data_IF_293472530033
#
_entry.id   IF_293472530033
#
_cell.length_a   1.000
_cell.length_b   1.000
_cell.length_c   1.000
_cell.angle_alpha   90.00
_cell.angle_beta   90.00
_cell.angle_gamma   90.00
#
_symmetry.space_group_name_H-M   'P 1'
#
loop_
_entity.id
_entity.type
_entity.pdbx_description
1 polymer ?
#
# COMPACT_ATOMS: atom_id res chain seq x y z
N UNK A 1 0.99 -60.51 -6.07
CA UNK A 1 0.57 -59.38 -5.54
C UNK A 1 0.72 -58.37 -6.89
N UNK A 2 -0.31 -57.91 -8.01
CA UNK A 2 0.32 -56.98 -8.80
C UNK A 2 -0.12 -55.42 -8.16
N UNK A 3 0.79 -54.31 -8.17
CA UNK A 3 0.58 -53.41 -7.84
C UNK A 3 -0.25 -52.15 -8.68
N UNK A 4 -1.01 -51.31 -8.25
CA UNK A 4 -2.06 -50.58 -9.19
C UNK A 4 -1.09 -50.24 -10.27
N UNK A 5 -2.80 -49.71 -11.18
CA UNK A 5 -2.31 -48.69 -12.42
C UNK A 5 -2.40 -47.66 -11.28
N UNK A 6 -1.42 -46.48 -11.77
CA UNK A 6 -1.27 -45.39 -11.57
C UNK A 6 -2.69 -44.51 -11.55
N UNK A 7 -3.74 -44.21 -10.75
CA UNK A 7 -4.55 -43.12 -11.08
C UNK A 7 -3.92 -42.32 -12.39
N UNK A 8 -5.06 -41.92 -13.34
CA UNK A 8 -5.19 -40.63 -14.47
C UNK A 8 -4.72 -39.46 -13.43
N UNK A 9 -4.32 -38.84 -13.24
CA UNK A 9 -4.33 -37.55 -12.41
C UNK A 9 -5.25 -36.67 -13.97
N UNK A 10 -5.74 -35.32 -13.11
CA UNK A 10 -6.20 -33.80 -13.57
C UNK A 10 -5.34 -33.86 -14.48
N UNK A 11 -3.67 -33.60 -13.53
CA UNK A 11 -2.55 -33.54 -14.72
C UNK A 11 -2.37 -33.84 -15.93
N UNK A 12 -2.52 -35.51 -15.74
CA UNK A 12 -2.11 -36.43 -16.79
C UNK A 12 -3.83 -35.87 -17.96
N UNK A 13 -5.08 -35.63 -17.97
CA UNK A 13 -5.62 -35.49 -18.73
C UNK A 13 -5.25 -34.09 -19.06
N UNK A 14 -4.66 -33.02 -18.79
CA UNK A 14 -4.22 -32.02 -19.37
C UNK A 14 -2.63 -31.95 -19.95
N UNK A 15 -1.87 -32.42 -19.28
CA UNK A 15 -1.10 -33.05 -20.67
C UNK A 15 -1.27 -33.82 -21.82
N UNK A 16 -2.33 -34.43 -21.38
CA UNK A 16 -2.36 -34.91 -22.82
C UNK A 16 -3.38 -33.95 -23.52
N UNK A 17 -4.31 -33.07 -23.30
CA UNK A 17 -4.62 -32.23 -24.17
C UNK A 17 -3.70 -31.50 -25.04
N UNK A 18 -2.28 -30.93 -23.79
CA UNK A 18 -1.37 -30.00 -24.47
C UNK A 18 -0.65 -31.06 -25.58
N UNK A 19 -0.27 -31.84 -25.58
CA UNK A 19 0.33 -32.98 -26.74
C UNK A 19 -0.45 -33.13 -27.68
N UNK A 20 -1.88 -33.54 -27.46
CA UNK A 20 -3.19 -33.47 -28.66
C UNK A 20 -3.04 -31.97 -29.77
N UNK A 21 -2.47 -31.08 -28.83
CA UNK A 21 -3.11 -29.60 -29.10
C UNK A 21 -1.88 -29.10 -30.16
N UNK A 22 -2.13 -29.47 -31.66
CA UNK A 22 -1.47 -29.49 -32.81
C UNK A 22 -0.77 -27.60 -32.54
N UNK A 23 0.36 -27.84 -32.66
CA UNK A 23 0.92 -26.38 -32.93
C UNK A 23 0.53 -26.01 -34.22
N UNK A 24 -0.82 -24.96 -34.34
CA UNK A 24 -0.62 -23.68 -34.91
C UNK A 24 0.36 -22.83 -35.09
N UNK A 25 1.45 -22.64 -35.64
CA UNK A 25 2.53 -22.04 -35.70
C UNK A 25 2.28 -20.80 -36.26
N UNK A 26 1.95 -20.23 -35.57
CA UNK A 26 1.18 -18.67 -35.49
C UNK A 26 2.50 -18.00 -36.00
N UNK A 27 2.46 -17.38 -36.79
CA UNK A 27 3.45 -16.27 -37.15
C UNK A 27 3.66 -15.66 -36.32
N UNK A 28 5.28 -14.95 -35.51
CA UNK A 28 6.02 -14.74 -34.48
C UNK A 28 5.00 -13.66 -34.30
N UNK A 29 5.46 -12.51 -35.64
CA UNK A 29 4.21 -11.15 -35.50
C UNK A 29 3.52 -10.96 -35.38
N UNK A 30 2.52 -11.97 -35.54
CA UNK A 30 0.83 -11.92 -35.47
C UNK A 30 1.00 -12.15 -33.78
N UNK A 31 1.35 -13.29 -33.10
CA UNK A 31 1.53 -13.62 -31.70
C UNK A 31 2.21 -12.57 -31.03
N UNK A 32 3.52 -11.72 -31.23
CA UNK A 32 4.02 -10.97 -31.13
C UNK A 32 3.01 -9.54 -30.55
N UNK A 33 2.02 -8.98 -31.30
CA UNK A 33 0.80 -8.08 -31.52
C UNK A 33 0.10 -8.26 -31.05
N UNK A 34 -0.38 -9.64 -30.61
CA UNK A 34 -1.52 -10.26 -30.24
C UNK A 34 -1.41 -10.02 -28.44
N UNK A 35 -0.09 -9.95 -27.99
CA UNK A 35 0.43 -9.77 -26.95
C UNK A 35 0.57 -8.97 -26.19
N UNK A 36 1.07 -7.88 -27.19
CA UNK A 36 1.16 -6.67 -26.75
C UNK A 36 -0.34 -5.61 -26.70
N UNK A 37 -0.90 -6.13 -27.50
CA UNK A 37 -2.83 -5.36 -27.27
C UNK A 37 -3.16 -6.23 -26.37
N UNK A 38 -3.18 -7.84 -26.34
CA UNK A 38 -3.74 -8.13 -24.57
C UNK A 38 -3.18 -7.18 -23.40
N UNK A 39 -1.62 -6.92 -23.35
CA UNK A 39 -0.72 -5.99 -22.17
C UNK A 39 -1.95 -4.92 -21.83
N UNK A 40 -1.73 -4.25 -23.02
CA UNK A 40 -2.46 -2.91 -23.44
C UNK A 40 -3.57 -2.92 -22.29
N UNK A 41 -4.77 -4.27 -23.04
CA UNK A 41 -6.00 -3.80 -22.30
C UNK A 41 -6.35 -4.18 -20.76
N UNK A 42 -4.91 -5.35 -20.49
CA UNK A 42 -5.02 -5.28 -19.26
C UNK A 42 -4.85 -4.21 -18.63
N UNK A 43 -3.40 -3.44 -19.14
CA UNK A 43 -2.86 -2.04 -18.28
C UNK A 43 -3.66 -1.51 -18.06
N UNK A 44 -4.85 -1.14 -19.22
CA UNK A 44 -5.75 0.12 -18.46
C UNK A 44 -6.69 -0.16 -17.70
N UNK A 45 -7.33 -1.36 -17.86
CA UNK A 45 -8.36 -1.82 -16.94
C UNK A 45 -7.96 -2.07 -15.51
N UNK A 46 -6.42 -2.27 -14.99
CA UNK A 46 -5.95 -2.29 -14.06
C UNK A 46 -5.52 -0.83 -13.74
N UNK A 47 -5.27 -0.20 -14.42
CA UNK A 47 -5.39 1.56 -13.95
C UNK A 47 -6.20 2.24 -13.75
N UNK A 48 -7.60 1.93 -14.30
CA UNK A 48 -8.71 2.62 -14.30
C UNK A 48 -9.28 1.79 -12.78
N UNK A 49 -8.72 0.47 -12.40
CA UNK A 49 -9.07 0.29 -11.09
C UNK A 49 -8.86 0.52 -10.11
N UNK A 50 -7.29 1.11 -10.49
CA UNK A 50 -6.28 1.55 -9.27
C UNK A 50 -6.78 2.97 -9.16
N UNK A 51 -7.44 3.97 -10.33
CA UNK A 51 -7.72 5.46 -10.06
C UNK A 51 -8.85 5.28 -8.91
N UNK A 52 -9.94 4.28 -9.57
CA UNK A 52 -11.26 4.50 -8.73
C UNK A 52 -10.71 4.03 -7.31
N UNK A 53 -10.26 3.06 -7.01
CA UNK A 53 -9.76 2.50 -5.59
C UNK A 53 -9.04 3.53 -5.02
N UNK A 54 -7.86 4.64 -5.14
CA UNK A 54 -7.36 5.72 -5.07
C UNK A 54 -8.64 6.50 -4.47
N UNK A 55 -9.64 7.02 -5.31
CA UNK A 55 -10.04 7.97 -5.40
C UNK A 55 -11.75 7.72 -4.13
N UNK A 56 -11.39 6.64 -4.42
CA UNK A 56 -12.85 5.56 -3.27
C UNK A 56 -11.70 5.95 -1.56
N UNK A 57 -10.73 5.53 -1.49
CA UNK A 57 -9.77 5.33 -0.40
C UNK A 57 -9.20 6.86 0.27
N UNK A 58 -9.47 8.12 -0.71
CA UNK A 58 -9.53 9.73 -0.88
C UNK A 58 -10.46 9.91 0.08
N UNK A 59 -11.56 9.88 -0.37
CA UNK A 59 -13.20 9.69 -0.19
C UNK A 59 -13.53 9.68 1.61
N UNK A 60 -12.70 8.34 1.49
CA UNK A 60 -13.22 7.81 2.55
C UNK A 60 -12.15 8.21 3.92
N UNK A 61 -11.00 8.46 3.78
CA UNK A 61 -10.13 9.05 4.37
C UNK A 61 -10.27 10.57 4.98
N UNK A 62 -10.57 11.51 3.67
CA UNK A 62 -10.98 12.94 3.96
C UNK A 62 -12.16 12.91 4.90
N UNK A 63 -13.36 11.83 4.70
CA UNK A 63 -15.08 12.39 5.40
C UNK A 63 -14.84 11.58 6.76
N UNK A 64 -13.49 10.45 7.28
CA UNK A 64 -13.19 9.96 8.53
C UNK A 64 -12.51 10.36 9.55
N UNK A 65 -11.83 11.67 8.84
CA UNK A 65 -10.53 12.22 9.99
C UNK A 65 -11.63 13.41 10.41
N UNK A 66 -12.04 13.84 11.59
CA UNK A 66 -12.10 14.98 12.07
C UNK A 66 -11.43 15.71 12.27
N UNK A 67 -11.31 16.95 11.46
CA UNK A 67 -9.85 17.71 11.49
C UNK A 67 -10.14 18.10 12.93
N UNK A 68 -9.04 17.89 13.74
CA UNK A 68 -8.83 18.37 14.99
C UNK A 68 -8.03 19.29 15.19
N UNK A 69 -8.43 20.25 14.70
CA UNK A 69 -7.26 21.71 14.98
C UNK A 69 -6.96 21.99 16.05
N UNK A 70 -5.36 22.00 16.90
CA UNK A 70 -4.46 22.18 17.95
C UNK A 70 -4.54 23.67 17.77
N UNK A 71 -4.84 25.13 18.98
CA UNK A 71 -4.92 25.82 18.71
C UNK A 71 -3.72 26.48 19.54
N UNK A 72 -2.85 27.34 19.09
CA UNK A 72 -1.51 27.96 20.06
C UNK A 72 -2.19 28.30 21.42
N UNK A 73 -1.06 27.23 22.68
CA UNK A 73 -1.62 27.17 23.76
C UNK A 73 -2.13 26.20 24.48
N UNK A 74 -2.76 24.90 23.31
CA UNK A 74 -3.40 23.68 23.37
C UNK A 74 -2.08 22.39 23.65
N UNK A 75 -2.56 22.02 24.56
CA UNK A 75 -1.47 20.43 24.95
C UNK A 75 -1.51 19.70 24.11
N UNK A 76 -0.67 19.30 23.70
CA UNK A 76 -0.61 18.17 22.54
C UNK A 76 0.60 16.98 23.01
N UNK A 77 0.16 15.40 22.55
CA UNK A 77 1.04 14.32 23.03
C UNK A 77 1.34 14.03 22.14
N UNK A 78 2.80 13.50 22.16
CA UNK A 78 3.63 13.57 21.22
C UNK A 78 3.85 11.92 21.00
N UNK A 79 4.07 10.75 19.91
CA UNK A 79 4.29 9.75 19.51
C UNK A 79 5.50 9.89 19.02
N UNK A 80 6.41 9.66 20.02
CA UNK A 80 7.74 9.45 19.69
C UNK A 80 8.46 7.71 19.12
N UNK A 81 9.24 7.59 18.40
CA UNK A 81 9.22 6.04 18.32
C UNK A 81 10.64 5.82 18.96
N UNK A 82 10.73 4.99 20.14
CA UNK A 82 11.75 4.47 20.92
C UNK A 82 12.46 3.44 19.84
N UNK A 83 13.82 4.32 20.59
CA UNK A 83 14.89 3.00 19.15
C UNK A 83 15.01 2.05 19.44
N UNK A 84 14.34 1.37 20.65
CA UNK A 84 14.81 -0.16 21.42
C UNK A 84 13.36 -1.04 20.65
N UNK A 85 12.12 -0.62 19.90
CA UNK A 85 11.31 -1.34 19.55
C UNK A 85 10.42 -0.33 18.65
N UNK A 86 9.89 -0.58 17.29
CA UNK A 86 9.24 -0.08 16.25
C UNK A 86 7.71 0.09 17.11
N UNK A 87 7.48 -1.51 17.18
CA UNK A 87 6.32 -1.49 17.88
C UNK A 87 5.99 -0.82 19.37
N UNK A 88 6.57 -0.69 19.92
CA UNK A 88 6.19 0.49 21.29
C UNK A 88 6.86 1.32 20.87
N UNK A 89 6.14 2.84 20.57
CA UNK A 89 6.30 4.86 20.82
C UNK A 89 5.61 4.51 21.57
N UNK A 90 5.78 5.19 23.23
CA UNK A 90 5.29 5.86 24.15
C UNK A 90 4.35 6.79 23.85
N UNK A 91 3.31 7.46 24.19
CA UNK A 91 3.13 8.82 24.27
C UNK A 91 3.38 9.84 25.11
N UNK A 92 4.36 10.51 24.83
CA UNK A 92 5.30 11.67 25.49
C UNK A 92 5.00 12.92 25.46
N UNK A 93 4.38 13.12 27.16
CA UNK A 93 4.06 14.85 27.55
C UNK A 93 3.06 15.46 27.50
N UNK A 94 2.56 16.70 27.42
CA UNK A 94 1.74 17.06 27.09
C UNK A 94 2.40 18.34 26.72
N UNK A 95 2.81 18.16 25.70
CA UNK A 95 3.78 19.70 25.09
C UNK A 95 2.86 20.71 24.45
N UNK A 96 3.38 21.94 24.98
CA UNK A 96 2.46 23.20 24.48
C UNK A 96 2.65 23.69 23.16
N UNK A 97 1.50 24.18 22.16
CA UNK A 97 1.18 24.48 21.01
C UNK A 97 2.04 25.63 20.71
N UNK A 98 3.49 26.05 20.50
CA UNK A 98 3.67 27.22 20.10
C UNK A 98 2.90 28.00 18.66
N UNK A 99 3.05 27.15 17.05
CA UNK A 99 2.85 27.38 16.30
C UNK A 99 1.87 26.57 15.59
N UNK A 100 1.06 26.66 14.86
CA UNK A 100 0.21 26.07 13.91
C UNK A 100 1.50 26.81 12.48
N UNK A 101 2.01 25.53 11.51
CA UNK A 101 2.60 25.80 10.19
C UNK A 101 1.02 25.55 9.43
N UNK A 102 0.46 24.86 8.98
CA UNK A 102 0.01 23.60 8.30
C UNK A 102 -1.44 23.43 9.38
N UNK A 103 -2.41 23.47 8.74
CA UNK A 103 -3.63 22.40 9.19
C UNK A 103 -3.12 21.09 9.77
N UNK A 104 -2.07 20.22 9.19
CA UNK A 104 -1.61 18.92 9.90
C UNK A 104 -0.41 18.93 10.55
N UNK A 105 0.15 20.06 10.70
CA UNK A 105 1.83 20.41 10.92
C UNK A 105 1.66 21.50 12.41
N UNK A 106 1.95 21.07 13.29
CA UNK A 106 2.58 21.92 14.66
C UNK A 106 3.72 21.59 15.16
N UNK A 107 4.25 23.26 16.05
CA UNK A 107 5.54 23.35 16.54
C UNK A 107 5.31 22.89 18.35
N UNK A 108 5.90 22.49 18.57
CA UNK A 108 5.87 22.13 20.21
C UNK A 108 6.93 22.42 20.73
N UNK A 109 6.91 22.78 22.44
CA UNK A 109 7.70 23.10 23.06
C UNK A 109 8.07 22.08 23.95
N UNK A 110 9.25 21.21 23.51
CA UNK A 110 9.84 19.80 24.06
C UNK A 110 10.87 20.36 24.58
N UNK A 111 11.23 20.25 26.10
CA UNK A 111 12.37 20.44 26.72
C UNK A 111 12.90 18.86 26.69
N UNK A 112 13.51 18.54 25.68
CA UNK A 112 15.02 18.00 25.93
C UNK A 112 15.75 18.55 25.63
N UNK A 113 17.31 17.69 26.11
CA UNK A 113 18.29 18.21 25.95
C UNK A 113 19.05 18.43 24.94
N UNK A 114 20.16 19.44 24.56
CA UNK A 114 20.84 19.32 23.31
C UNK A 114 20.76 18.57 22.28
N UNK A 115 19.66 19.34 21.70
CA UNK A 115 20.43 18.97 19.44
C UNK A 115 19.27 19.30 18.99
N UNK A 116 19.28 20.63 18.24
CA UNK A 116 18.91 21.07 17.51
C UNK A 116 17.85 20.65 16.28
N UNK A 117 16.65 19.50 16.78
CA UNK A 117 15.94 18.70 16.18
C UNK A 117 14.06 19.59 16.24
N UNK A 118 14.15 20.56 15.63
CA UNK A 118 12.28 20.84 15.49
C UNK A 118 11.87 19.81 14.54
N UNK A 119 10.97 18.84 15.74
CA UNK A 119 10.47 17.93 14.60
C UNK A 119 9.29 18.43 14.02
N UNK A 120 8.98 18.16 13.17
CA UNK A 120 7.88 18.68 12.93
C UNK A 120 6.86 17.46 12.31
N UNK A 121 5.91 17.09 13.12
CA UNK A 121 4.87 15.95 13.45
C UNK A 121 4.16 16.32 12.64
N UNK A 122 3.29 15.55 11.48
CA UNK A 122 2.20 15.49 10.40
C UNK A 122 0.97 14.54 11.74
N UNK A 123 0.38 14.99 12.26
CA UNK A 123 -1.03 15.02 12.59
C UNK A 123 -1.73 14.46 11.50
N UNK A 124 -1.68 13.14 10.87
CA UNK A 124 -2.94 12.93 9.73
C UNK A 124 -4.21 12.21 10.75
#
# INVERSE_FOLDING_TARGET
>A
MLFGRQPRTLLDMLAEQWETTEEETKDLLSYTRDLRDNLHKVWEEAHTALREAQTRQKQVYDTRSPVRCLTVGDKALVLLPSSHNKLFAPWQGPYDVIAQINPTTYKLAIPQEEDENSFTILIS
#
